data_IF_970951794663
#
_entry.id   IF_970951794663
#
_cell.length_a   1.000
_cell.length_b   1.000
_cell.length_c   1.000
_cell.angle_alpha   90.00
_cell.angle_beta   90.00
_cell.angle_gamma   90.00
#
_symmetry.space_group_name_H-M   'P 1'
#
loop_
_entity.id
_entity.type
_entity.pdbx_description
1 polymer ?
#
# COMPACT_ATOMS: atom_id res chain seq x y z
N UNK A 1 7.53 -17.48 -15.20
CA UNK A 1 6.90 -17.34 -14.25
C UNK A 1 6.53 -16.11 -13.10
N UNK A 2 5.17 -15.72 -13.31
CA UNK A 2 5.28 -14.33 -12.30
C UNK A 2 4.42 -14.95 -10.96
N UNK A 3 5.63 -14.59 -10.24
CA UNK A 3 5.67 -14.90 -8.95
C UNK A 3 4.30 -14.06 -8.23
N UNK A 4 3.75 -14.55 -7.53
CA UNK A 4 2.36 -13.82 -6.81
C UNK A 4 3.11 -13.77 -5.35
N UNK A 5 4.23 -13.90 -5.19
CA UNK A 5 4.49 -12.82 -4.07
C UNK A 5 4.66 -11.37 -3.82
N UNK A 6 3.46 -10.99 -2.97
CA UNK A 6 3.26 -9.65 -2.40
C UNK A 6 4.47 -8.68 -2.94
N UNK A 7 4.86 -8.13 -4.00
CA UNK A 7 6.17 -7.32 -4.03
C UNK A 7 6.74 -6.25 -3.33
N UNK A 8 5.06 -5.71 -2.44
CA UNK A 8 5.29 -4.88 -1.40
C UNK A 8 5.10 -3.08 -2.70
N UNK A 9 4.57 -3.49 -3.98
CA UNK A 9 4.61 -2.71 -4.87
C UNK A 9 3.20 -1.87 -4.42
N UNK A 10 2.37 -2.52 -3.84
CA UNK A 10 0.94 -1.89 -3.32
C UNK A 10 1.64 -0.12 -2.33
N UNK A 11 1.93 -0.67 -1.53
CA UNK A 11 2.82 0.31 -0.51
C UNK A 11 3.68 1.40 -1.51
N UNK A 12 4.31 0.38 -2.17
CA UNK A 12 5.27 1.22 -2.53
C UNK A 12 4.96 2.62 -3.54
N UNK A 13 3.80 2.22 -4.49
CA UNK A 13 3.16 2.79 -5.01
C UNK A 13 2.51 4.45 -4.46
N UNK A 14 1.71 4.15 -3.45
CA UNK A 14 1.43 5.07 -2.10
C UNK A 14 2.60 5.96 -1.80
N UNK A 15 3.54 5.43 -1.21
CA UNK A 15 4.58 5.92 -0.94
C UNK A 15 5.34 6.69 -1.87
N UNK A 16 5.74 6.28 -3.40
CA UNK A 16 5.73 7.04 -4.66
C UNK A 16 5.59 8.14 -4.57
N UNK A 17 4.11 8.38 -4.94
CA UNK A 17 2.97 9.28 -4.88
C UNK A 17 2.91 10.20 -3.84
N UNK A 18 4.08 9.80 -2.81
CA UNK A 18 3.90 11.05 -1.64
C UNK A 18 2.71 11.50 -1.22
N UNK A 19 1.59 10.37 -1.35
CA UNK A 19 0.37 11.06 -0.54
C UNK A 19 -0.17 11.53 0.92
N UNK A 20 1.44 10.86 1.78
CA UNK A 20 1.23 11.04 3.12
C UNK A 20 1.72 12.21 3.78
N UNK A 21 2.30 13.17 2.57
CA UNK A 21 3.30 13.88 2.35
C UNK A 21 2.07 15.22 2.80
N UNK A 22 1.59 15.37 2.38
CA UNK A 22 -0.21 16.13 2.64
C UNK A 22 -0.49 16.06 4.15
N UNK A 23 -0.02 15.21 4.84
CA UNK A 23 -0.79 15.43 6.37
C UNK A 23 -0.10 14.81 6.80
N UNK A 24 1.17 14.69 6.39
CA UNK A 24 2.85 15.07 7.83
C UNK A 24 2.73 16.36 8.88
N UNK A 25 2.28 17.46 8.52
CA UNK A 25 1.96 18.31 9.02
C UNK A 25 0.81 18.40 9.88
N UNK A 26 -0.05 17.51 9.94
CA UNK A 26 -1.14 17.58 10.73
C UNK A 26 -0.83 16.91 12.04
N UNK A 27 0.39 16.04 12.02
CA UNK A 27 0.78 16.14 13.69
C UNK A 27 0.52 14.62 14.02
N UNK A 28 -0.71 13.72 12.97
CA UNK A 28 -1.60 12.80 13.41
C UNK A 28 -0.74 11.55 12.72
N UNK A 29 -0.79 10.10 13.15
CA UNK A 29 -0.24 8.71 12.81
C UNK A 29 -1.18 8.31 11.27
N UNK A 30 0.04 8.51 10.59
CA UNK A 30 -0.87 8.66 8.75
C UNK A 30 -0.94 6.94 8.64
N UNK A 31 -1.79 6.38 8.14
CA UNK A 31 -2.39 4.85 8.08
C UNK A 31 -1.93 4.94 6.61
N UNK A 32 -0.94 4.10 5.83
CA UNK A 32 -0.91 3.77 5.04
C UNK A 32 -1.50 2.43 4.39
N UNK A 33 -2.61 2.07 3.28
CA UNK A 33 -3.14 0.53 3.36
C UNK A 33 -2.88 0.29 2.00
N UNK A 34 -1.97 -0.44 1.45
CA UNK A 34 -1.55 -1.53 -0.01
C UNK A 34 -2.66 -2.65 0.30
N UNK A 35 -3.31 -2.76 -1.18
CA UNK A 35 -4.29 -3.82 -1.44
C UNK A 35 -3.67 -4.43 -2.83
N UNK A 36 -3.55 -6.00 -2.65
CA UNK A 36 -3.32 -6.50 -3.98
C UNK A 36 -5.00 -7.43 -4.47
N UNK A 37 -4.82 -7.48 -5.77
CA UNK A 37 -6.03 -7.47 -6.34
C UNK A 37 -5.74 -8.53 -7.16
N UNK A 38 -5.79 -9.82 -7.47
CA UNK A 38 -5.83 -10.63 -8.54
C UNK A 38 -7.23 -10.79 -9.32
N UNK A 39 -7.10 -10.44 -10.96
CA UNK A 39 -7.46 -10.04 -11.54
C UNK A 39 -8.36 -11.29 -12.14
N UNK A 40 -7.50 -12.87 -12.23
CA UNK A 40 -7.63 -14.02 -12.19
C UNK A 40 -9.14 -14.10 -10.91
N UNK A 41 -8.30 -14.16 -10.19
CA UNK A 41 -9.63 -15.07 -9.07
C UNK A 41 -10.27 -13.78 -8.46
N UNK A 42 -10.59 -12.33 -8.79
CA UNK A 42 -11.80 -11.29 -8.94
C UNK A 42 -11.37 -11.14 -7.14
N UNK A 43 -10.56 -11.27 -6.33
CA UNK A 43 -10.21 -11.80 -4.97
C UNK A 43 -8.99 -10.55 -4.73
N UNK A 44 -8.54 -10.07 -3.59
CA UNK A 44 -7.72 -9.79 -2.67
C UNK A 44 -6.74 -10.82 -2.09
N UNK A 45 -5.97 -10.93 -2.91
CA UNK A 45 -4.42 -11.93 -2.41
C UNK A 45 -3.42 -11.61 -1.37
N UNK A 46 -3.44 -9.97 -1.33
CA UNK A 46 -2.80 -9.80 -0.35
C UNK A 46 -2.97 -8.47 0.22
N UNK A 47 -2.51 -7.83 1.43
CA UNK A 47 -2.44 -6.40 2.02
C UNK A 47 -1.72 -5.93 3.06
N UNK A 48 -0.84 -4.86 2.72
CA UNK A 48 -0.06 -4.10 3.74
C UNK A 48 -0.72 -2.93 4.30
N UNK A 49 -0.36 -3.23 5.75
CA UNK A 49 -0.61 -1.68 6.91
C UNK A 49 0.77 -1.36 7.33
N UNK A 50 1.09 0.52 6.42
CA UNK A 50 2.30 0.84 7.40
C UNK A 50 1.58 1.80 7.96
N UNK A 51 1.93 2.15 9.47
CA UNK A 51 1.72 3.47 10.17
C UNK A 51 3.44 4.41 10.28
N UNK A 52 2.91 5.62 9.63
CA UNK A 52 4.22 6.42 9.84
C UNK A 52 3.55 7.86 10.80
N UNK A 53 4.77 7.70 12.03
CA UNK A 53 4.23 8.74 13.07
C UNK A 53 5.10 9.71 12.87
#
# INVERSE_FOLDING_TARGET
MVELTPEGRALQQIKDKGYADKYRDLGQPIHLIGVEFNKTERNIIGFEVETIA
#
